data_IF_436753427006
#
_entry.id   IF_436753427006
#
_cell.length_a   1.000
_cell.length_b   1.000
_cell.length_c   1.000
_cell.angle_alpha   90.00
_cell.angle_beta   90.00
_cell.angle_gamma   90.00
#
_symmetry.space_group_name_H-M   'P 1'
#
loop_
_entity.id
_entity.type
_entity.pdbx_description
1 polymer ?
#
# COMPACT_ATOMS: atom_id res chain seq x y z
N UNK A 1 -7.75 -45.07 -20.31
CA UNK A 1 -7.50 -44.49 -21.86
C UNK A 1 -7.07 -43.30 -22.00
N UNK A 2 -5.87 -43.34 -22.26
CA UNK A 2 -4.73 -42.06 -22.07
C UNK A 2 -4.84 -41.34 -23.35
N UNK A 3 -5.19 -39.84 -23.49
CA UNK A 3 -4.87 -39.05 -24.98
C UNK A 3 -3.43 -39.29 -25.44
N UNK A 4 -3.26 -39.95 -26.41
CA UNK A 4 -1.88 -39.94 -26.75
C UNK A 4 -1.25 -38.62 -27.08
N UNK A 5 -0.06 -38.48 -27.56
CA UNK A 5 0.38 -37.43 -28.16
C UNK A 5 -0.43 -37.17 -30.21
N UNK A 6 -0.94 -38.40 -30.04
CA UNK A 6 -1.82 -38.39 -31.61
C UNK A 6 -2.82 -38.19 -31.65
N UNK A 7 -3.41 -38.16 -30.47
CA UNK A 7 -4.88 -37.91 -30.73
C UNK A 7 -5.08 -35.93 -29.86
N UNK A 8 -4.18 -35.46 -29.28
CA UNK A 8 -3.94 -33.96 -28.85
C UNK A 8 -3.76 -33.65 -30.23
N UNK A 9 -2.60 -33.81 -30.99
CA UNK A 9 -2.24 -33.19 -32.22
C UNK A 9 -3.54 -33.23 -33.10
N UNK A 10 -4.17 -34.42 -33.22
CA UNK A 10 -5.75 -34.64 -34.03
C UNK A 10 -6.69 -33.54 -33.40
N UNK A 11 -6.82 -33.44 -32.37
CA UNK A 11 -7.50 -32.59 -31.97
C UNK A 11 -7.31 -30.89 -31.87
N UNK A 12 -6.08 -30.75 -31.75
CA UNK A 12 -5.94 -29.26 -32.11
C UNK A 12 -5.62 -29.34 -33.88
N UNK A 13 -5.34 -30.30 -34.67
CA UNK A 13 -5.35 -30.21 -36.30
C UNK A 13 -6.42 -29.53 -36.23
N UNK A 14 -8.06 -30.06 -35.70
CA UNK A 14 -9.48 -29.83 -35.91
C UNK A 14 -9.88 -28.31 -35.84
N UNK A 15 -8.92 -28.11 -34.62
CA UNK A 15 -9.34 -26.34 -33.50
C UNK A 15 -8.82 -25.70 -35.13
N UNK A 16 -7.46 -25.91 -35.47
CA UNK A 16 -6.51 -25.33 -36.15
C UNK A 16 -7.49 -25.26 -37.55
N UNK A 17 -7.97 -26.27 -38.17
CA UNK A 17 -9.02 -25.84 -39.00
C UNK A 17 -10.65 -25.37 -38.90
N UNK A 18 -11.22 -25.33 -37.87
CA UNK A 18 -12.11 -24.10 -37.98
C UNK A 18 -12.11 -23.09 -37.45
N UNK A 19 -10.88 -22.41 -36.62
CA UNK A 19 -10.58 -21.39 -36.10
C UNK A 19 -9.68 -20.43 -36.72
N UNK A 20 -9.04 -21.75 -37.44
CA UNK A 20 -7.57 -21.09 -38.51
C UNK A 20 -6.74 -21.05 -37.43
N UNK A 21 -5.92 -21.32 -38.17
CA UNK A 21 -4.10 -20.85 -37.61
C UNK A 21 -3.29 -19.72 -37.31
N UNK A 22 -4.19 -18.59 -37.08
CA UNK A 22 -3.93 -17.26 -36.71
C UNK A 22 -4.53 -16.95 -35.36
N UNK A 23 -5.63 -18.05 -35.37
CA UNK A 23 -6.12 -17.47 -34.05
C UNK A 23 -5.90 -17.76 -32.93
N UNK A 24 -5.12 -18.76 -32.54
CA UNK A 24 -4.65 -19.75 -31.17
C UNK A 24 -3.53 -18.63 -31.10
N UNK A 25 -2.49 -18.03 -31.79
CA UNK A 25 -1.89 -17.47 -31.75
C UNK A 25 -1.98 -15.90 -31.14
N UNK A 26 -3.02 -15.50 -32.03
CA UNK A 26 -4.01 -14.09 -31.05
C UNK A 26 -4.37 -14.12 -29.83
N UNK A 27 -5.11 -15.35 -30.06
CA UNK A 27 -5.75 -15.73 -28.65
C UNK A 27 -5.09 -15.67 -27.45
N UNK A 28 -3.93 -16.63 -27.38
CA UNK A 28 -2.23 -16.46 -26.62
C UNK A 28 -2.02 -15.18 -26.38
N UNK A 29 -1.71 -14.47 -27.21
CA UNK A 29 -0.97 -13.09 -27.05
C UNK A 29 -2.18 -12.09 -26.12
N UNK A 30 -3.45 -12.24 -26.89
CA UNK A 30 -4.11 -11.47 -25.89
C UNK A 30 -4.06 -12.13 -24.58
N UNK A 31 -4.30 -12.68 -24.32
CA UNK A 31 -4.32 -13.71 -22.77
C UNK A 31 -2.78 -13.14 -22.20
N UNK A 32 -1.84 -13.64 -22.87
CA UNK A 32 -0.22 -13.14 -22.20
C UNK A 32 -0.45 -11.74 -22.12
N UNK A 33 -1.13 -10.62 -22.36
CA UNK A 33 -1.85 -9.56 -22.40
C UNK A 33 -1.99 -9.06 -21.51
N UNK A 34 -2.88 -9.40 -21.01
CA UNK A 34 -4.14 -9.60 -20.35
C UNK A 34 -3.74 -9.91 -18.66
N UNK A 35 -2.80 -10.70 -19.15
CA UNK A 35 -2.37 -11.34 -17.53
C UNK A 35 -1.59 -10.83 -16.83
N UNK A 36 -0.21 -9.78 -18.30
CA UNK A 36 0.72 -9.06 -17.75
C UNK A 36 0.07 -7.59 -17.22
N UNK A 37 -0.72 -7.50 -17.68
CA UNK A 37 -1.59 -6.41 -17.44
C UNK A 37 -1.88 -6.51 -16.15
N UNK A 38 -2.79 -7.80 -15.32
CA UNK A 38 -3.54 -8.24 -14.36
C UNK A 38 -2.20 -8.09 -12.96
N UNK A 39 -1.35 -8.23 -13.49
CA UNK A 39 0.29 -9.21 -12.46
C UNK A 39 0.57 -7.53 -12.16
N UNK A 40 0.60 -6.54 -13.12
CA UNK A 40 1.21 -4.91 -12.43
C UNK A 40 0.22 -4.41 -12.13
N UNK A 41 -0.91 -4.55 -12.11
CA UNK A 41 -2.05 -3.82 -11.36
C UNK A 41 -2.11 -4.18 -10.45
N UNK A 42 -2.13 -5.48 -10.20
CA UNK A 42 -1.56 -5.63 -8.71
C UNK A 42 -0.59 -5.94 -7.71
N UNK A 43 0.39 -5.69 -8.44
CA UNK A 43 1.80 -5.44 -7.97
C UNK A 43 1.58 -4.18 -7.12
N UNK A 44 1.29 -3.28 -8.08
CA UNK A 44 1.00 -1.23 -8.08
C UNK A 44 0.21 -1.18 -6.70
N UNK A 45 -1.30 -1.76 -6.69
CA UNK A 45 -2.13 -1.99 -5.71
C UNK A 45 -1.51 -2.21 -4.00
N UNK A 46 -0.60 -3.18 -4.21
CA UNK A 46 0.15 -3.77 -2.91
C UNK A 46 0.75 -2.43 -2.75
N UNK A 47 1.81 -2.06 -3.79
CA UNK A 47 2.40 -0.71 -3.28
C UNK A 47 1.97 0.52 -2.81
N UNK A 48 1.10 1.07 -3.17
CA UNK A 48 -0.07 1.59 -2.87
C UNK A 48 -0.71 1.93 -1.54
N UNK A 49 -1.46 0.42 -1.23
CA UNK A 49 -1.68 0.14 0.01
C UNK A 49 -0.39 -0.09 1.06
N UNK A 50 0.90 -0.58 0.73
CA UNK A 50 1.91 0.04 1.23
C UNK A 50 2.44 1.52 1.71
N UNK A 51 2.02 2.26 0.93
CA UNK A 51 2.42 3.47 0.88
C UNK A 51 1.09 4.34 1.95
N UNK A 52 0.36 3.44 1.79
CA UNK A 52 -0.29 4.93 2.52
C UNK A 52 -1.00 4.32 3.75
N UNK A 53 -0.03 2.86 4.59
CA UNK A 53 0.19 2.50 5.53
C UNK A 53 1.27 2.64 5.99
N UNK A 54 2.56 3.30 5.66
CA UNK A 54 3.25 4.13 5.93
C UNK A 54 3.16 5.78 6.38
N UNK A 55 2.38 6.41 5.36
CA UNK A 55 1.93 7.67 5.71
C UNK A 55 0.86 7.66 7.19
N UNK A 56 -0.31 6.93 7.29
CA UNK A 56 -1.05 6.74 8.30
C UNK A 56 0.31 6.60 9.52
N UNK A 57 1.22 5.66 9.71
CA UNK A 57 2.17 5.39 10.82
C UNK A 57 2.26 6.51 11.09
N UNK A 58 3.40 7.59 9.42
CA UNK A 58 4.18 8.66 10.31
C UNK A 58 2.88 9.84 10.50
N UNK A 59 1.84 10.24 10.28
CA UNK A 59 0.71 11.15 10.83
C UNK A 59 0.52 10.60 12.43
N UNK A 60 -0.02 9.56 12.74
CA UNK A 60 -0.20 9.04 13.76
C UNK A 60 1.00 8.94 15.10
N UNK A 61 1.87 8.86 14.44
CA UNK A 61 3.61 9.29 15.86
C UNK A 61 3.56 10.14 15.80
N UNK A 62 3.40 11.47 14.78
CA UNK A 62 3.40 13.17 14.78
C UNK A 62 2.36 13.55 15.71
N UNK A 63 0.98 12.87 15.70
CA UNK A 63 -0.09 13.39 16.86
C UNK A 63 0.30 12.94 18.34
N UNK A 64 0.98 11.85 18.34
CA UNK A 64 1.14 11.52 19.68
C UNK A 64 2.24 11.96 20.17
N UNK A 65 3.42 12.30 19.31
CA UNK A 65 4.69 13.41 19.64
C UNK A 65 4.14 14.83 20.05
N UNK A 66 3.45 14.99 19.74
CA UNK A 66 2.33 16.38 19.92
C UNK A 66 1.40 16.41 21.18
N UNK A 67 0.75 15.67 21.15
CA UNK A 67 -0.25 15.13 22.77
C UNK A 67 1.22 15.34 23.63
N UNK A 68 2.26 14.45 23.47
CA UNK A 68 3.59 13.82 24.90
C UNK A 68 3.93 15.16 24.79
N UNK A 69 4.01 16.13 24.52
CA UNK A 69 5.04 17.12 24.65
C UNK A 69 4.60 18.62 25.09
N UNK A 70 3.04 18.27 24.86
CA UNK A 70 1.81 19.81 25.56
C UNK A 70 1.32 19.79 26.98
N UNK A 71 1.41 18.28 27.28
CA UNK A 71 0.83 18.43 29.30
C UNK A 71 1.82 18.37 29.97
N UNK A 72 3.26 18.29 29.66
CA UNK A 72 4.17 18.07 30.55
C UNK A 72 4.94 19.27 30.77
N UNK A 73 4.76 20.27 29.70
CA UNK A 73 5.74 21.19 29.23
C UNK A 73 4.79 22.69 29.69
N UNK A 74 3.74 22.20 29.75
CA UNK A 74 2.95 23.06 30.03
C UNK A 74 2.60 23.50 31.34
N UNK A 75 2.50 22.41 31.79
CA UNK A 75 2.30 21.98 33.46
C UNK A 75 3.99 22.67 34.35
N UNK A 76 4.61 22.43 33.82
CA UNK A 76 6.01 22.97 34.13
C UNK A 76 6.07 24.50 33.83
N UNK A 77 6.04 24.89 32.85
CA UNK A 77 5.89 26.55 32.43
C UNK A 77 5.10 26.91 33.37
N UNK A 78 3.76 26.50 33.90
CA UNK A 78 2.54 26.94 34.82
C UNK A 78 3.29 26.54 36.53
N UNK A 79 4.16 26.04 36.58
CA UNK A 79 4.99 25.82 37.74
C UNK A 79 6.02 27.48 38.16
N UNK A 80 6.63 27.43 36.93
CA UNK A 80 7.91 28.27 36.90
C UNK A 80 6.92 29.39 36.81
N UNK A 81 6.03 29.86 36.24
CA UNK A 81 5.56 31.18 36.68
C UNK A 81 4.57 31.78 37.58
N UNK A 82 3.87 30.19 38.04
CA UNK A 82 3.60 30.36 39.74
C UNK A 82 4.48 30.66 40.92
N UNK A 83 5.79 30.18 41.14
CA UNK A 83 6.96 30.36 41.66
C UNK A 83 7.19 31.67 41.35
N UNK A 84 7.62 32.34 40.13
CA UNK A 84 7.85 33.36 39.82
C UNK A 84 7.23 34.75 40.59
N UNK A 85 5.61 34.45 40.21
CA UNK A 85 5.09 35.56 40.97
C UNK A 85 5.12 35.26 42.26
N UNK A 86 5.28 34.45 43.20
CA UNK A 86 5.33 34.42 44.29
C UNK A 86 6.74 35.18 45.48
N UNK A 87 7.58 34.59 44.55
CA UNK A 87 8.93 36.04 44.81
C UNK A 87 9.55 37.77 44.36
N UNK A 88 8.35 37.65 43.84
CA UNK A 88 7.98 39.02 43.46
C UNK A 88 7.65 40.01 44.22
N UNK A 89 6.58 39.52 45.28
CA UNK A 89 5.75 40.36 45.97
C UNK A 89 6.18 41.05 47.35
N UNK A 90 7.54 40.22 47.99
CA UNK A 90 8.08 40.58 49.24
C UNK A 90 9.08 41.33 48.84
N UNK A 91 9.98 42.00 48.28
CA UNK A 91 10.54 42.77 47.75
C UNK A 91 10.54 44.31 47.74
N UNK A 92 9.12 44.44 47.71
CA UNK A 92 8.60 45.83 47.45
C UNK A 92 7.95 46.52 48.23
N UNK A 93 8.24 46.03 49.57
CA UNK A 93 7.96 47.25 50.29
C UNK A 93 9.34 47.73 51.20
#
# INVERSE_FOLDING_TARGET
MNLGTTEIILIVAVLLLLFGASRLPQLARALGESRKAFREGMREAEEEERREQERRLREGQSSLLLKEVDDKTLVEELQRRAEAKQNQQITGK
#
